data_IF_011866826618
#
_entry.id   IF_011866826618
#
_cell.length_a   1.000
_cell.length_b   1.000
_cell.length_c   1.000
_cell.angle_alpha   90.00
_cell.angle_beta   90.00
_cell.angle_gamma   90.00
#
_symmetry.space_group_name_H-M   'P 1'
#
loop_
_entity.id
_entity.type
_entity.pdbx_description
1 polymer ?
#
# COMPACT_ATOMS: atom_id res chain seq x y z
N UNK A 1 -23.21 -0.73 -2.32
CA UNK A 1 -22.01 -0.95 -1.72
C UNK A 1 -21.01 -1.98 -2.08
N UNK A 2 -20.65 -1.31 -3.02
CA UNK A 2 -19.08 -2.33 -3.85
C UNK A 2 -18.36 -2.70 -3.21
N UNK A 3 -17.15 -3.44 -3.49
CA UNK A 3 -16.65 -4.05 -2.79
C UNK A 3 -15.16 -3.00 -2.54
N UNK A 4 -15.37 -2.23 -3.38
CA UNK A 4 -13.93 -0.80 -2.95
C UNK A 4 -14.70 0.09 -2.15
N UNK A 5 -16.04 0.18 -1.73
CA UNK A 5 -16.99 0.96 -1.08
C UNK A 5 -16.56 0.37 0.30
N UNK A 6 -16.74 -0.99 0.75
CA UNK A 6 -15.96 -1.26 1.63
C UNK A 6 -14.93 -1.41 1.83
N UNK A 7 -13.59 -1.68 1.19
CA UNK A 7 -12.36 -1.01 1.24
C UNK A 7 -11.97 0.28 1.50
N UNK A 8 -12.65 0.93 1.43
CA UNK A 8 -12.64 2.97 1.29
C UNK A 8 -12.66 3.22 2.84
N UNK A 9 -13.83 2.19 3.43
CA UNK A 9 -14.73 2.48 4.71
C UNK A 9 -14.38 1.75 5.34
N UNK A 10 -13.37 0.38 5.58
CA UNK A 10 -12.23 -0.57 6.29
C UNK A 10 -11.17 0.51 6.31
N UNK A 11 -10.58 1.10 5.28
CA UNK A 11 -9.25 1.99 5.47
C UNK A 11 -9.58 3.70 5.96
N UNK A 12 -10.61 4.09 5.98
CA UNK A 12 -11.18 5.40 6.71
C UNK A 12 -11.29 4.75 8.38
N UNK A 13 -11.46 4.14 8.58
CA UNK A 13 -11.85 3.31 10.43
C UNK A 13 -10.67 2.60 10.52
N UNK A 14 -9.44 2.59 9.79
CA UNK A 14 -8.12 1.72 10.41
C UNK A 14 -7.41 3.30 10.45
N UNK A 15 -7.55 4.25 9.53
CA UNK A 15 -6.74 5.63 10.12
C UNK A 15 -7.53 6.50 10.59
N UNK A 16 -8.77 6.52 11.53
CA UNK A 16 -9.52 6.77 12.75
C UNK A 16 -9.06 5.69 13.87
N UNK A 17 -8.93 4.48 13.62
CA UNK A 17 -8.04 4.33 14.99
C UNK A 17 -6.72 4.50 15.15
N UNK A 18 -5.63 4.23 13.94
CA UNK A 18 -4.69 4.67 14.87
C UNK A 18 -4.13 5.69 14.84
N UNK A 19 -5.04 7.08 14.33
CA UNK A 19 -4.80 8.64 14.53
C UNK A 19 -5.47 8.37 16.45
N UNK A 20 -6.12 7.20 16.55
CA UNK A 20 -6.76 7.41 18.62
C UNK A 20 -5.15 7.06 19.39
N UNK A 21 -4.78 8.39 20.52
CA UNK A 21 -3.67 7.92 20.98
C UNK A 21 -4.01 6.83 22.23
N UNK A 22 -5.48 6.38 22.50
CA UNK A 22 -5.65 5.86 23.21
C UNK A 22 -5.97 4.36 22.35
N UNK A 23 -5.88 4.53 21.07
CA UNK A 23 -6.14 3.15 21.09
C UNK A 23 -5.22 2.01 21.44
N UNK A 24 -5.38 1.01 21.47
CA UNK A 24 -4.05 -0.25 22.00
C UNK A 24 -3.53 -0.92 20.69
N UNK A 25 -2.57 -1.40 20.92
CA UNK A 25 -2.23 -2.13 19.72
C UNK A 25 -2.91 -2.83 19.21
N UNK A 26 -3.79 -3.64 20.09
CA UNK A 26 -4.92 -5.02 19.25
C UNK A 26 -6.20 -4.18 18.76
N UNK A 27 -6.25 -3.28 18.80
CA UNK A 27 -7.15 -2.60 17.94
C UNK A 27 -6.55 -1.97 16.92
N UNK A 28 -6.04 -1.42 17.21
CA UNK A 28 -4.82 -1.07 15.77
C UNK A 28 -4.33 -2.08 14.67
N UNK A 29 -4.21 -3.28 15.22
CA UNK A 29 -4.20 -4.62 14.69
C UNK A 29 -5.15 -5.33 13.83
N UNK A 30 -6.60 -5.43 14.33
CA UNK A 30 -7.87 -5.59 14.16
C UNK A 30 -8.16 -4.96 13.45
N UNK A 31 -7.85 -3.26 13.54
CA UNK A 31 -8.42 -2.08 12.41
C UNK A 31 -7.69 -2.68 10.82
N UNK A 32 -6.38 -2.87 10.95
CA UNK A 32 -5.24 -3.12 9.73
C UNK A 32 -5.71 -4.58 9.11
N UNK A 33 -6.21 -6.04 10.20
CA UNK A 33 -6.30 -6.58 9.39
C UNK A 33 -8.31 -7.23 8.84
N UNK A 34 -9.07 -5.95 9.10
CA UNK A 34 -10.26 -5.47 8.39
C UNK A 34 -9.97 -4.82 7.08
N UNK A 35 -8.77 -4.01 6.94
CA UNK A 35 -8.13 -3.15 6.23
C UNK A 35 -8.06 -4.54 4.70
N UNK A 36 -6.65 -5.41 5.34
CA UNK A 36 -6.79 -6.11 4.80
C UNK A 36 -7.43 -7.03 3.90
N UNK A 37 -8.03 -8.13 4.93
CA UNK A 37 -9.73 -8.81 3.83
C UNK A 37 -10.53 -8.02 3.18
N UNK A 38 -10.78 -6.36 3.63
CA UNK A 38 -11.39 -5.96 2.54
C UNK A 38 -11.20 -5.75 1.22
N UNK A 39 -9.69 -5.30 1.78
CA UNK A 39 -8.54 -5.11 -0.15
C UNK A 39 -8.87 -6.40 -0.33
N UNK A 40 -8.29 -7.65 -0.07
CA UNK A 40 -8.57 -8.96 -0.82
C UNK A 40 -9.72 -9.36 -1.49
N UNK A 41 -11.10 -8.98 -0.51
CA UNK A 41 -12.27 -9.48 -1.25
C UNK A 41 -11.93 -8.27 -2.72
N UNK A 42 -11.95 -6.90 -2.11
CA UNK A 42 -12.06 -6.29 -3.71
C UNK A 42 -11.19 -6.94 -4.82
N UNK A 43 -9.96 -7.06 -4.39
CA UNK A 43 -9.34 -7.81 -5.15
C UNK A 43 -10.33 -8.74 -6.08
N UNK A 44 -10.20 -9.66 -5.77
CA UNK A 44 -11.11 -10.78 -6.00
C UNK A 44 -12.53 -11.35 -6.36
N UNK A 45 -13.06 -9.84 -5.80
CA UNK A 45 -14.73 -9.47 -6.74
C UNK A 45 -14.28 -9.00 -8.18
N UNK A 46 -13.21 -8.00 -8.39
CA UNK A 46 -12.39 -7.11 -9.81
C UNK A 46 -11.39 -8.16 -10.49
N UNK A 47 -11.06 -9.14 -9.98
CA UNK A 47 -10.22 -9.62 -10.50
C UNK A 47 -10.48 -10.77 -11.45
N UNK A 48 -11.58 -10.77 -12.30
CA UNK A 48 -11.65 -11.96 -13.64
C UNK A 48 -10.64 -11.37 -14.59
N UNK A 49 -9.59 -11.80 -15.63
CA UNK A 49 -8.38 -11.60 -16.27
C UNK A 49 -8.42 -10.31 -17.26
N UNK A 50 -10.33 -9.80 -17.46
CA UNK A 50 -9.92 -8.98 -17.83
C UNK A 50 -10.49 -7.42 -17.35
N UNK A 51 -10.18 -7.72 -15.68
CA UNK A 51 -10.74 -6.42 -15.33
C UNK A 51 -9.22 -5.37 -14.28
N UNK A 52 -8.37 -5.85 -14.79
CA UNK A 52 -7.06 -4.40 -14.68
C UNK A 52 -7.63 -3.49 -15.48
N UNK A 53 -8.38 -3.08 -16.35
CA UNK A 53 -8.63 -1.78 -16.86
C UNK A 53 -9.60 -0.66 -16.45
N UNK A 54 -10.41 -1.00 -15.05
CA UNK A 54 -11.49 -0.79 -14.35
C UNK A 54 -11.27 0.60 -13.51
N UNK A 55 -10.04 0.95 -12.62
CA UNK A 55 -10.08 1.62 -11.58
C UNK A 55 -10.03 2.81 -12.17
N UNK A 56 -11.02 3.79 -11.95
CA UNK A 56 -11.14 5.44 -12.54
C UNK A 56 -9.56 5.46 -11.95
N UNK A 57 -8.83 6.49 -12.84
CA UNK A 57 -7.49 6.80 -12.49
C UNK A 57 -7.73 8.07 -11.53
N UNK A 58 -7.92 8.36 -10.49
CA UNK A 58 -7.87 8.98 -9.55
C UNK A 58 -7.90 10.77 -10.08
N UNK A 59 -8.48 11.34 -9.90
CA UNK A 59 -8.60 12.60 -10.55
C UNK A 59 -7.13 13.83 -10.11
N UNK A 60 -7.09 13.33 -9.21
CA UNK A 60 -4.99 13.44 -8.36
C UNK A 60 -4.33 12.18 -8.51
N UNK A 61 -3.79 12.23 -10.20
CA UNK A 61 -2.71 11.13 -9.85
C UNK A 61 -1.36 11.35 -9.10
N UNK A 62 -1.22 12.91 -9.49
CA UNK A 62 0.08 13.10 -9.01
C UNK A 62 -0.33 13.28 -7.10
N UNK A 63 -1.54 12.77 -6.40
CA UNK A 63 -1.31 12.88 -4.81
C UNK A 63 -0.97 11.30 -5.01
N UNK A 64 -1.95 10.41 -5.36
CA UNK A 64 -1.09 9.13 -5.58
C UNK A 64 0.17 8.80 -5.75
N UNK A 65 0.69 9.79 -6.82
CA UNK A 65 2.15 9.24 -6.79
C UNK A 65 3.14 9.70 -6.00
N UNK A 66 2.55 10.99 -4.90
CA UNK A 66 2.90 11.54 -4.02
C UNK A 66 3.03 11.04 -2.93
N UNK A 67 2.05 9.97 -2.34
CA UNK A 67 1.90 9.01 -1.16
C UNK A 67 2.64 7.92 -1.12
N UNK A 68 1.99 7.15 -2.50
CA UNK A 68 3.12 6.29 -2.65
C UNK A 68 4.36 6.07 -3.17
N UNK A 69 4.77 7.43 -3.25
CA UNK A 69 6.57 7.39 -3.04
C UNK A 69 6.63 7.85 -1.67
N UNK A 70 5.80 8.28 -0.69
CA UNK A 70 6.26 8.75 0.69
C UNK A 70 6.49 6.91 0.98
N UNK A 71 5.71 6.43 1.01
CA UNK A 71 5.30 5.03 1.48
C UNK A 71 6.77 4.04 1.35
N UNK A 72 7.18 4.45 0.41
CA UNK A 72 8.23 3.67 -0.79
C UNK A 72 8.94 4.26 0.23
N UNK A 73 9.58 5.57 0.14
CA UNK A 73 10.68 6.14 0.79
C UNK A 73 10.83 5.75 2.34
N UNK A 74 9.82 5.90 3.43
CA UNK A 74 9.83 5.52 4.44
C UNK A 74 9.82 3.98 4.80
N UNK A 75 9.53 2.95 3.76
CA UNK A 75 10.20 1.98 4.00
C UNK A 75 11.29 2.01 4.20
N UNK A 76 12.00 2.33 2.59
CA UNK A 76 13.53 2.48 2.72
C UNK A 76 14.49 2.61 4.01
N UNK A 77 14.13 4.01 4.06
CA UNK A 77 14.50 5.05 5.54
C UNK A 77 14.58 4.17 6.64
N UNK A 78 13.36 3.43 7.09
CA UNK A 78 13.24 2.65 8.38
C UNK A 78 14.23 1.07 8.54
N UNK A 79 15.11 0.89 6.90
CA UNK A 79 15.80 -0.14 6.60
C UNK A 79 14.90 -1.51 6.81
N UNK A 80 13.79 -1.35 7.47
CA UNK A 80 13.02 -2.33 7.69
C UNK A 80 13.07 -3.94 6.14
N UNK A 81 13.20 -3.45 5.38
CA UNK A 81 13.95 -4.61 4.08
C UNK A 81 15.16 -4.55 3.65
N UNK A 82 16.20 -4.42 4.84
CA UNK A 82 17.58 -4.57 5.19
C UNK A 82 17.60 -5.83 5.67
N UNK A 83 16.32 -6.29 6.53
CA UNK A 83 16.77 -7.14 7.35
C UNK A 83 16.19 -8.19 6.82
N UNK A 84 16.84 -9.17 6.45
CA UNK A 84 16.33 -10.67 5.67
C UNK A 84 15.52 -11.48 6.56
N UNK A 85 14.15 -11.54 6.84
CA UNK A 85 13.47 -12.12 7.74
C UNK A 85 13.95 -14.01 7.78
N UNK A 86 14.02 -14.12 9.01
CA UNK A 86 14.21 -15.31 9.13
C UNK A 86 13.18 -16.68 8.59
N UNK A 87 13.64 -17.59 7.68
CA UNK A 87 12.83 -18.49 6.63
C UNK A 87 12.88 -17.93 5.35
N UNK A 88 12.92 -16.70 5.17
CA UNK A 88 13.05 -16.15 3.63
C UNK A 88 14.57 -17.26 2.87
N UNK A 89 14.16 -17.41 1.67
CA UNK A 89 15.24 -17.56 0.89
C UNK A 89 16.07 -16.10 0.49
N UNK A 90 17.73 -16.27 0.63
CA UNK A 90 18.00 -14.99 0.39
C UNK A 90 17.34 -14.23 -1.30
N UNK A 91 17.71 -15.07 -2.33
CA UNK A 91 17.00 -14.51 -3.25
C UNK A 91 15.87 -13.89 -3.73
N UNK A 92 15.16 -14.51 -2.91
CA UNK A 92 13.53 -13.86 -2.96
C UNK A 92 13.33 -12.85 -2.17
N UNK A 93 14.23 -12.46 -0.75
CA UNK A 93 14.54 -11.23 -0.02
C UNK A 93 15.29 -10.01 -1.38
N UNK A 94 16.50 -10.81 -1.87
CA UNK A 94 17.04 -9.79 -2.52
C UNK A 94 15.65 -9.09 -3.71
N UNK A 95 15.70 -10.00 -3.94
CA UNK A 95 14.25 -9.82 -5.81
C UNK A 95 13.33 -8.76 -4.85
N UNK A 96 13.21 -8.92 -3.94
CA UNK A 96 12.06 -8.05 -3.09
C UNK A 96 12.90 -6.29 -2.99
N UNK A 97 14.11 -6.55 -2.50
CA UNK A 97 14.92 -5.25 -2.19
C UNK A 97 15.13 -4.47 -3.42
N UNK A 98 14.98 -5.11 -4.66
CA UNK A 98 15.51 -4.91 -5.79
C UNK A 98 14.12 -3.89 -6.64
N UNK A 99 13.01 -4.59 -6.76
CA UNK A 99 11.74 -4.35 -6.90
C UNK A 99 11.12 -2.90 -6.10
N UNK A 100 11.54 -3.17 -5.23
CA UNK A 100 11.23 -1.63 -3.77
C UNK A 100 12.03 -0.36 -4.99
N UNK A 101 13.16 -0.76 -4.83
CA UNK A 101 13.84 0.46 -5.21
C UNK A 101 14.10 0.70 -6.55
N UNK A 102 13.35 -0.42 -7.55
CA UNK A 102 13.20 0.30 -8.97
C UNK A 102 11.80 0.70 -8.83
N UNK A 103 10.71 0.71 -7.65
CA UNK A 103 9.38 0.97 -7.25
C UNK A 103 9.26 3.20 -6.94
N UNK A 104 10.52 2.84 -6.52
CA UNK A 104 10.71 4.02 -6.06
C UNK A 104 11.98 5.14 -6.90
N UNK A 105 12.40 4.69 -7.77
CA UNK A 105 12.91 5.24 -9.25
C UNK A 105 12.13 5.81 -10.11
N UNK A 106 10.80 4.95 -10.04
CA UNK A 106 9.99 5.01 -11.06
C UNK A 106 9.16 6.38 -10.54
N UNK A 107 8.35 6.15 -9.33
CA UNK A 107 7.54 7.23 -8.73
C UNK A 107 8.44 8.22 -8.62
N UNK A 108 9.64 8.54 -8.11
CA UNK A 108 10.82 9.77 -8.07
C UNK A 108 10.49 9.95 -9.51
N UNK A 109 10.61 9.57 -10.83
CA UNK A 109 10.95 10.07 -11.86
C UNK A 109 9.34 10.75 -12.51
N UNK A 110 8.41 10.13 -11.85
CA UNK A 110 6.55 10.43 -12.47
C UNK A 110 6.59 11.82 -12.00
N UNK A 111 7.30 12.03 -10.31
CA UNK A 111 7.26 13.27 -9.61
C UNK A 111 7.67 14.31 -10.16
N UNK A 112 9.13 14.04 -10.39
CA UNK A 112 9.88 15.20 -11.80
C UNK A 112 9.03 15.48 -12.47
N UNK A 113 8.68 14.16 -13.33
CA UNK A 113 7.99 15.00 -14.86
C UNK A 113 6.36 16.02 -14.34
N UNK A 114 5.78 15.28 -13.42
CA UNK A 114 4.48 16.03 -12.93
C UNK A 114 4.64 17.09 -12.52
N UNK A 115 5.91 17.97 -12.22
CA UNK A 115 5.97 19.57 -11.63
C UNK A 115 6.64 19.52 -10.26
N UNK A 116 6.83 18.00 -9.80
CA UNK A 116 7.44 18.64 -8.32
C UNK A 116 8.90 19.03 -7.86
#
# INVERSE_FOLDING_TARGET
MTAYDRYTEANAAHTIVCANAKATQVERFDAAMAVHKAFQAFLMAESGPAAVHTHPMPDDLTELIRSAFSMVHAIRYMEIFNIRPDGVDSFTHDAGCCLLSDAEAILKAALVKAGG
#
